data_IF_989709118945
#
_entry.id   IF_989709118945
#
_cell.length_a   1.000
_cell.length_b   1.000
_cell.length_c   1.000
_cell.angle_alpha   90.00
_cell.angle_beta   90.00
_cell.angle_gamma   90.00
#
_symmetry.space_group_name_H-M   'P 1'
#
loop_
_entity.id
_entity.type
_entity.pdbx_description
1 polymer ?
#
# COMPACT_ATOMS: atom_id res chain seq x y z
N UNK A 1 -5.95 17.80 -0.23
CA UNK A 1 -4.88 16.83 -0.06
C UNK A 1 -5.71 15.81 -0.69
N UNK A 2 -5.43 14.41 -1.45
CA UNK A 2 -6.33 13.85 -2.10
C UNK A 2 -6.17 12.52 -0.65
N UNK A 3 -7.67 12.45 -0.53
CA UNK A 3 -8.30 11.18 0.31
C UNK A 3 -7.56 9.77 -0.10
N UNK A 4 -6.62 9.51 0.66
CA UNK A 4 -6.65 7.97 0.49
C UNK A 4 -7.25 6.90 1.01
N UNK A 5 -8.77 6.46 0.46
CA UNK A 5 -9.74 5.48 0.80
C UNK A 5 -9.30 4.03 1.39
N UNK A 6 -9.83 4.14 2.71
CA UNK A 6 -9.44 2.56 2.80
C UNK A 6 -10.04 1.65 1.46
N UNK A 7 -9.15 0.56 1.70
CA UNK A 7 -9.66 -0.36 0.40
C UNK A 7 -10.52 -1.65 1.25
N UNK A 8 -11.55 -1.44 1.74
CA UNK A 8 -12.44 -2.13 2.58
C UNK A 8 -13.15 -3.34 1.80
N UNK A 9 -12.99 -3.49 0.39
CA UNK A 9 -13.33 -4.52 -0.40
C UNK A 9 -12.45 -5.31 -1.48
N UNK A 10 -10.72 -5.69 -0.60
CA UNK A 10 -9.70 -6.09 -0.93
C UNK A 10 -9.14 -7.11 -0.01
N UNK A 11 -9.68 -8.48 -0.64
CA UNK A 11 -9.07 -9.87 0.42
C UNK A 11 -7.80 -9.45 0.90
N UNK A 12 -7.11 -9.14 0.18
CA UNK A 12 -5.32 -8.83 0.45
C UNK A 12 -5.17 -8.22 1.66
N UNK A 13 -5.87 -6.77 1.63
CA UNK A 13 -6.26 -5.87 2.33
C UNK A 13 -6.23 -5.75 3.78
N UNK A 14 -7.51 -6.75 3.77
CA UNK A 14 -7.80 -7.40 4.76
C UNK A 14 -7.04 -8.16 5.40
N UNK A 15 -6.65 -9.21 5.18
CA UNK A 15 -5.70 -10.12 5.34
C UNK A 15 -4.60 -9.19 6.05
N UNK A 16 -3.87 -8.61 4.97
CA UNK A 16 -2.92 -7.62 5.62
C UNK A 16 -2.93 -7.51 7.05
N UNK A 17 -3.69 -6.23 7.01
CA UNK A 17 -4.19 -4.87 8.42
C UNK A 17 -4.36 -6.15 9.63
N UNK A 18 -5.21 -7.76 9.42
CA UNK A 18 -5.35 -8.44 10.52
C UNK A 18 -4.18 -9.63 11.13
N UNK A 19 -2.96 -9.16 10.05
CA UNK A 19 -2.07 -10.18 10.39
C UNK A 19 -0.60 -10.07 10.37
N UNK A 20 -0.27 -8.70 9.88
CA UNK A 20 1.04 -8.23 9.04
C UNK A 20 1.44 -7.01 10.36
N UNK A 21 2.15 -6.81 10.92
CA UNK A 21 2.99 -5.72 11.97
C UNK A 21 3.81 -5.13 10.68
N UNK A 22 3.41 -3.45 10.03
CA UNK A 22 3.97 -3.14 9.44
C UNK A 22 5.57 -2.18 10.16
N UNK A 23 6.13 -2.62 9.17
CA UNK A 23 7.99 -1.71 9.92
C UNK A 23 7.87 -0.21 9.66
N UNK A 24 8.23 0.71 10.44
CA UNK A 24 8.41 2.07 9.99
C UNK A 24 6.80 3.01 10.07
N UNK A 25 6.00 1.96 10.58
CA UNK A 25 4.27 2.46 10.31
C UNK A 25 4.00 3.11 11.31
N UNK A 26 3.16 4.61 11.18
CA UNK A 26 1.81 4.79 12.05
C UNK A 26 0.92 4.24 12.56
N UNK A 27 0.86 3.24 13.89
CA UNK A 27 -0.26 2.44 13.95
C UNK A 27 -1.50 3.11 14.14
N UNK A 28 -1.91 4.29 14.62
CA UNK A 28 -2.96 5.12 14.97
C UNK A 28 -3.62 5.10 13.84
N UNK A 29 -3.75 6.09 12.77
CA UNK A 29 -4.40 6.01 11.16
C UNK A 29 -3.79 4.90 10.38
N UNK A 30 -2.91 3.83 10.70
CA UNK A 30 -2.90 2.46 9.96
C UNK A 30 -4.17 1.89 10.21
N UNK A 31 -4.85 1.81 11.22
CA UNK A 31 -6.18 0.65 11.48
C UNK A 31 -7.03 1.02 10.75
N UNK A 32 -7.06 2.23 10.38
CA UNK A 32 -8.46 2.74 9.52
C UNK A 32 -7.87 2.45 8.27
N UNK A 33 -7.19 3.24 7.78
CA UNK A 33 -6.47 3.26 6.20
C UNK A 33 -5.80 2.08 5.49
N UNK A 34 -5.10 1.21 6.27
CA UNK A 34 -4.31 0.06 6.06
C UNK A 34 -2.92 0.24 5.12
N UNK A 35 -2.49 -1.10 4.23
CA UNK A 35 -1.35 -0.63 3.78
C UNK A 35 -1.93 -0.20 2.10
N UNK A 36 -1.03 0.20 1.37
CA UNK A 36 -1.08 0.41 0.39
C UNK A 36 -0.53 -1.22 -0.62
N UNK A 37 -1.16 -1.92 -1.29
CA UNK A 37 -1.07 -3.31 -2.11
C UNK A 37 -0.76 -2.62 -3.04
N UNK A 38 0.34 -3.63 -3.27
CA UNK A 38 1.43 -3.03 -4.75
C UNK A 38 0.97 -4.42 -5.54
N UNK A 39 0.74 -5.02 -6.69
CA UNK A 39 -0.07 -6.21 -7.12
C UNK A 39 1.41 -6.13 -8.59
N UNK A 40 1.93 -4.86 -9.29
CA UNK A 40 3.15 -5.24 -10.17
C UNK A 40 3.32 -3.74 -9.93
N UNK A 41 5.20 -4.41 -10.51
CA UNK A 41 6.09 -3.65 -10.87
C UNK A 41 6.62 -3.89 -12.54
N UNK A 42 6.91 -2.73 -12.95
CA UNK A 42 7.43 -2.10 -14.42
C UNK A 42 8.53 -1.29 -14.45
N UNK A 43 9.88 -1.34 -14.75
CA UNK A 43 10.62 -0.56 -14.94
C UNK A 43 10.36 0.41 -13.64
N UNK A 44 10.30 1.86 -13.13
CA UNK A 44 10.91 2.95 -12.61
C UNK A 44 8.80 3.16 -11.66
N UNK A 45 8.14 2.00 -12.40
CA UNK A 45 6.57 2.44 -11.85
C UNK A 45 6.37 1.24 -11.33
N UNK A 46 5.67 1.47 -10.04
CA UNK A 46 4.31 -0.04 -9.38
C UNK A 46 3.05 0.54 -10.07
N UNK A 47 2.14 -0.67 -9.48
CA UNK A 47 0.79 -0.49 -9.56
C UNK A 47 0.21 -1.39 -8.45
N UNK A 48 -1.07 -0.42 -7.74
CA UNK A 48 -1.71 -0.79 -6.50
C UNK A 48 -2.70 -1.58 -7.24
N UNK A 49 -3.21 -2.60 -6.27
CA UNK A 49 -4.61 -3.55 -6.39
C UNK A 49 -5.94 -2.76 -7.46
N UNK A 50 -5.96 -1.19 -7.59
CA UNK A 50 -6.72 -0.73 -7.71
C UNK A 50 -6.52 -0.46 -9.09
N UNK A 51 -5.67 -0.55 -9.72
CA UNK A 51 -4.69 -0.09 -11.15
C UNK A 51 -3.92 1.31 -11.01
N UNK A 52 -3.98 1.83 -10.51
CA UNK A 52 -2.89 3.07 -9.86
C UNK A 52 -1.91 3.22 -10.19
N UNK A 53 -1.38 3.70 -10.85
CA UNK A 53 0.49 3.99 -11.36
C UNK A 53 1.35 4.66 -10.36
N UNK A 54 2.23 4.58 -9.73
CA UNK A 54 2.87 5.73 -8.91
C UNK A 54 4.21 5.29 -9.70
N UNK A 55 5.55 6.30 -9.55
CA UNK A 55 6.57 6.31 -9.46
C UNK A 55 7.32 6.06 -8.39
N UNK A 56 8.25 5.12 -8.96
CA UNK A 56 8.81 4.80 -7.31
C UNK A 56 10.25 5.21 -8.14
N UNK A 57 10.21 6.66 -6.65
CA UNK A 57 11.59 7.68 -6.87
C UNK A 57 12.09 7.41 -5.98
N UNK A 58 11.94 6.73 -5.02
CA UNK A 58 12.93 5.91 -3.88
C UNK A 58 13.71 4.88 -4.53
N UNK A 59 13.48 3.85 -5.32
CA UNK A 59 13.91 2.52 -6.01
C UNK A 59 13.47 1.65 -4.57
N UNK A 60 12.31 1.71 -4.23
CA UNK A 60 11.62 0.53 -3.50
C UNK A 60 12.37 1.34 -1.67
N UNK A 61 13.25 0.34 -1.47
CA UNK A 61 13.77 0.51 0.10
C UNK A 61 15.33 0.71 -0.46
N UNK A 62 15.46 1.77 -1.78
CA UNK A 62 17.21 1.82 -2.18
C UNK A 62 17.76 0.38 -2.42
N UNK A 63 17.19 -0.22 -3.11
CA UNK A 63 17.75 -1.71 -3.73
C UNK A 63 16.60 -1.96 -5.06
#
# INVERSE_FOLDING_TARGET
MPTFLAQTNNPLWEMDRAHSLHPWTNFGPFEEKGALVITRGEGAYLWDSDGNKYLDAVGGLWC
#
